data_IF_694465013254
#
_entry.id   IF_694465013254
#
_cell.length_a   1.000
_cell.length_b   1.000
_cell.length_c   1.000
_cell.angle_alpha   90.00
_cell.angle_beta   90.00
_cell.angle_gamma   90.00
#
_symmetry.space_group_name_H-M   'P 1'
#
loop_
_entity.id
_entity.type
_entity.pdbx_description
1 polymer ?
#
# COMPACT_ATOMS: atom_id res chain seq x y z
N UNK A 1 -9.03 32.20 16.10
CA UNK A 1 -9.47 31.58 15.36
C UNK A 1 -8.70 29.96 15.70
N UNK A 2 -9.40 29.03 16.37
CA UNK A 2 -8.53 27.85 16.45
C UNK A 2 -9.04 26.78 15.39
N UNK A 3 -8.44 26.56 14.46
CA UNK A 3 -8.07 25.72 13.13
C UNK A 3 -8.03 24.30 13.70
N UNK A 4 -9.04 23.24 13.56
CA UNK A 4 -8.98 21.86 14.13
C UNK A 4 -8.25 21.61 13.24
N UNK A 5 -7.30 20.98 13.10
CA UNK A 5 -6.61 20.19 11.90
C UNK A 5 -6.81 18.73 11.79
N UNK A 6 -6.91 18.37 10.97
CA UNK A 6 -7.43 16.35 10.47
C UNK A 6 -6.15 16.10 11.73
N UNK A 7 -6.54 15.00 11.96
CA UNK A 7 -5.31 13.90 12.69
C UNK A 7 -4.06 13.55 11.51
N UNK A 8 -4.36 12.90 10.34
CA UNK A 8 -3.39 12.84 9.43
C UNK A 8 -3.00 13.77 8.39
N UNK A 9 -3.20 15.59 8.78
CA UNK A 9 -2.89 16.49 7.50
C UNK A 9 -1.53 16.25 7.81
N UNK A 10 -0.69 16.32 8.22
CA UNK A 10 0.75 16.06 8.02
C UNK A 10 1.38 14.91 7.03
N UNK A 11 0.30 13.28 6.85
CA UNK A 11 1.19 12.21 6.07
C UNK A 11 0.28 12.97 4.67
N UNK A 12 -0.85 13.57 5.28
CA UNK A 12 -1.65 13.59 3.75
C UNK A 12 -0.56 14.65 3.29
N UNK A 13 0.00 15.66 3.35
CA UNK A 13 0.84 16.74 2.79
C UNK A 13 2.27 16.21 2.72
N UNK A 14 2.73 15.18 3.62
CA UNK A 14 3.79 14.53 2.75
C UNK A 14 3.65 13.40 1.20
N UNK A 15 2.20 12.94 1.59
CA UNK A 15 2.00 12.16 0.38
C UNK A 15 1.69 13.25 -0.97
N UNK A 16 1.36 14.33 -0.78
CA UNK A 16 0.85 14.86 -1.54
C UNK A 16 2.21 15.66 -2.57
N UNK A 17 3.16 15.45 -1.46
CA UNK A 17 5.01 16.19 -2.19
C UNK A 17 5.36 15.14 -2.81
N UNK A 18 5.64 13.88 -2.68
CA UNK A 18 6.16 13.03 -2.71
C UNK A 18 5.50 12.68 -4.25
N UNK A 19 3.96 13.18 -4.32
CA UNK A 19 3.11 12.76 -5.69
C UNK A 19 4.01 13.46 -6.82
N UNK A 20 4.46 15.35 -6.03
CA UNK A 20 4.56 15.88 -7.38
C UNK A 20 5.97 15.88 -7.66
N UNK A 21 6.27 14.90 -6.80
CA UNK A 21 8.39 15.05 -7.35
C UNK A 21 8.35 13.31 -7.83
N UNK A 22 7.15 12.57 -8.18
CA UNK A 22 7.31 11.70 -9.00
C UNK A 22 6.16 11.46 -9.88
N UNK A 23 6.64 10.72 -11.66
CA UNK A 23 5.89 10.87 -12.27
C UNK A 23 4.86 9.61 -11.90
N UNK A 24 4.08 9.56 -11.63
CA UNK A 24 3.03 8.70 -11.17
C UNK A 24 1.56 8.89 -10.98
N UNK A 25 0.40 8.50 -11.55
CA UNK A 25 -0.37 8.42 -10.98
C UNK A 25 -1.50 7.76 -10.28
N UNK A 26 -2.20 8.09 -9.76
CA UNK A 26 -2.45 7.43 -8.76
C UNK A 26 -4.31 7.26 -8.72
N UNK A 27 -4.57 6.09 -9.23
CA UNK A 27 -5.47 5.15 -9.10
C UNK A 27 -6.34 4.12 -7.95
N UNK A 28 -7.83 4.56 -8.26
CA UNK A 28 -8.30 3.45 -7.06
C UNK A 28 -8.35 1.68 -7.22
N UNK A 29 -8.08 0.59 -7.14
CA UNK A 29 -7.99 -0.56 -7.09
C UNK A 29 -8.94 -1.30 -6.00
N UNK A 30 -9.85 -2.05 -7.19
CA UNK A 30 -10.31 -3.06 -5.91
C UNK A 30 -9.69 -4.40 -5.22
N UNK A 31 -10.26 -4.13 -4.09
CA UNK A 31 -9.13 -5.02 -3.04
C UNK A 31 -8.48 -6.22 -3.22
N UNK A 32 -9.46 -6.89 -4.20
CA UNK A 32 -8.92 -7.99 -4.89
C UNK A 32 -7.57 -7.81 -5.77
N UNK A 33 -7.68 -6.78 -6.60
CA UNK A 33 -6.64 -6.23 -7.35
C UNK A 33 -5.25 -5.71 -6.17
N UNK A 34 -5.16 -5.61 -5.39
CA UNK A 34 -3.86 -4.91 -4.39
C UNK A 34 -3.84 -6.24 -3.25
N UNK A 35 -3.78 -7.02 -3.49
CA UNK A 35 -3.68 -8.57 -2.68
C UNK A 35 -1.93 -8.20 -2.15
N UNK A 36 -1.35 -8.15 -3.08
CA UNK A 36 0.24 -7.77 -2.46
C UNK A 36 0.27 -6.95 -1.27
N UNK A 37 -0.20 -6.06 -1.28
CA UNK A 37 0.06 -4.45 -0.68
C UNK A 37 -0.79 -5.22 0.78
N UNK A 38 -2.29 -5.64 0.50
CA UNK A 38 -2.81 -5.86 1.86
C UNK A 38 -2.46 -7.27 2.64
N UNK A 39 -1.57 -7.69 1.70
CA UNK A 39 -0.50 -9.31 2.75
C UNK A 39 0.62 -8.56 3.02
N UNK A 40 1.19 -7.52 2.88
CA UNK A 40 2.59 -6.28 3.66
C UNK A 40 1.31 -5.48 4.27
N UNK A 41 0.90 -4.88 4.51
CA UNK A 41 0.16 -4.14 5.17
C UNK A 41 -0.36 -5.20 7.04
N UNK A 42 -0.98 -6.32 6.53
CA UNK A 42 -1.10 -6.85 7.44
C UNK A 42 0.00 -7.58 7.92
N UNK A 43 0.69 -7.98 7.35
CA UNK A 43 2.21 -8.29 8.21
C UNK A 43 2.91 -7.14 8.91
N UNK A 44 2.62 -6.29 8.31
CA UNK A 44 3.60 -5.18 9.15
C UNK A 44 2.53 -4.87 10.66
N UNK A 45 1.35 -4.82 10.45
CA UNK A 45 0.76 -4.38 11.22
C UNK A 45 0.93 -5.51 12.62
N UNK A 46 1.17 -7.06 12.12
CA UNK A 46 1.25 -7.76 13.38
C UNK A 46 2.77 -7.71 14.01
N UNK A 47 3.28 -7.08 13.09
CA UNK A 47 4.84 -7.00 14.18
C UNK A 47 5.36 -5.66 14.87
N UNK A 48 5.90 -5.97 15.97
CA UNK A 48 5.97 -5.18 16.77
C UNK A 48 7.44 -3.95 16.55
N UNK A 49 7.94 -4.10 15.03
CA UNK A 49 9.01 -3.41 14.65
C UNK A 49 8.42 -2.43 13.76
N UNK A 50 9.04 -1.18 14.00
CA UNK A 50 8.64 -0.04 12.96
C UNK A 50 9.45 -0.20 11.39
N UNK A 51 9.94 -1.25 11.31
CA UNK A 51 10.67 -1.45 9.92
C UNK A 51 11.88 -2.73 10.35
N UNK A 52 11.33 -3.81 9.18
CA UNK A 52 11.67 -5.61 8.96
C UNK A 52 12.04 -5.20 7.73
N UNK A 53 13.32 -6.01 7.65
CA UNK A 53 13.91 -6.37 6.13
C UNK A 53 13.69 -8.02 6.47
N UNK A 54 13.57 -8.22 5.06
CA UNK A 54 13.27 -9.85 4.86
C UNK A 54 14.58 -10.38 4.37
N UNK A 55 14.96 -11.19 4.53
CA UNK A 55 16.05 -11.67 2.98
C UNK A 55 15.48 -12.89 2.56
N UNK A 56 14.49 -13.45 2.42
CA UNK A 56 14.01 -14.19 1.64
C UNK A 56 12.03 -13.43 1.24
N UNK A 57 11.54 -13.87 0.43
CA UNK A 57 10.24 -13.75 0.31
C UNK A 57 9.13 -14.52 1.69
N UNK A 58 8.70 -13.56 2.38
CA UNK A 58 8.19 -13.71 3.39
C UNK A 58 6.77 -15.28 3.16
N UNK A 59 6.56 -15.94 3.99
CA UNK A 59 5.26 -16.97 3.66
C UNK A 59 4.30 -16.68 2.96
N UNK A 60 3.69 -17.33 2.36
CA UNK A 60 2.49 -16.84 1.57
C UNK A 60 2.35 -15.68 0.92
N UNK A 61 3.29 -15.01 0.33
CA UNK A 61 3.33 -14.04 -1.02
C UNK A 61 3.83 -14.47 -2.20
N UNK A 62 4.55 -15.46 -2.10
CA UNK A 62 5.02 -16.19 -3.75
C UNK A 62 3.39 -16.97 -4.06
N UNK A 63 2.22 -17.00 -3.76
CA UNK A 63 1.24 -17.07 -4.74
C UNK A 63 0.37 -15.96 -5.30
N UNK A 64 0.81 -14.26 -4.53
CA UNK A 64 -0.08 -13.71 -4.79
C UNK A 64 0.95 -12.54 -5.71
N UNK A 65 1.61 -12.90 -5.53
CA UNK A 65 2.96 -12.18 -6.65
C UNK A 65 2.51 -12.89 -8.33
N UNK A 66 2.98 -14.30 -8.31
CA UNK A 66 2.14 -14.44 -9.63
C UNK A 66 0.76 -14.56 -9.88
N UNK A 67 0.16 -14.36 -9.11
CA UNK A 67 -1.69 -14.04 -9.51
C UNK A 67 -1.30 -12.12 -10.09
N UNK A 68 -0.27 -11.10 -9.44
CA UNK A 68 -0.37 -10.21 -9.94
C UNK A 68 0.71 -10.01 -11.06
N UNK A 69 1.64 -10.78 -11.14
CA UNK A 69 2.07 -11.12 -12.47
C UNK A 69 1.70 -11.35 -13.73
N UNK A 70 0.10 -12.38 -13.43
CA UNK A 70 -0.75 -13.16 -14.57
C UNK A 70 -1.29 -12.01 -14.74
N UNK A 71 -1.25 -10.49 -13.93
CA UNK A 71 -2.39 -9.61 -15.06
C UNK A 71 -3.49 -9.42 -15.06
N UNK A 72 -4.21 -10.43 -13.81
CA UNK A 72 -6.03 -10.69 -13.16
C UNK A 72 -6.49 -9.10 -13.42
N UNK A 73 -7.36 -8.96 -14.55
CA UNK A 73 -8.35 -7.64 -14.54
C UNK A 73 -9.51 -7.81 -13.44
N UNK A 74 -9.70 -7.29 -12.24
CA UNK A 74 -10.38 -6.71 -11.74
C UNK A 74 -11.61 -6.04 -12.33
N UNK A 75 -12.39 -6.39 -12.69
CA UNK A 75 -13.56 -5.69 -13.35
C UNK A 75 -14.09 -4.48 -12.22
N UNK A 76 -13.96 -3.46 -12.32
CA UNK A 76 -15.17 -2.28 -11.24
C UNK A 76 -16.20 -2.87 -11.79
N UNK A 77 -17.04 -3.49 -10.91
CA UNK A 77 -18.66 -3.19 -10.74
C UNK A 77 -19.55 -1.89 -10.84
#
# INVERSE_FOLDING_TARGET
>A
PQVKYHIHAVLIQDIKELLSRTNVSLYHALKEGNQCADFFAKLGASLDSDFVTHASPPEGVGNLLKNDEMGTFFLRE
#
